data_IF_163377753158
#
_entry.id   IF_163377753158
#
_cell.length_a   1.000
_cell.length_b   1.000
_cell.length_c   1.000
_cell.angle_alpha   90.00
_cell.angle_beta   90.00
_cell.angle_gamma   90.00
#
_symmetry.space_group_name_H-M   'P 1'
#
loop_
_entity.id
_entity.type
_entity.pdbx_description
1 polymer ?
#
# COMPACT_ATOMS: atom_id res chain seq x y z
N UNK A 1 4.94 7.48 -24.07
CA UNK A 1 3.49 8.49 -23.11
C UNK A 1 3.57 7.89 -22.09
N UNK A 2 4.20 9.01 -20.78
CA UNK A 2 3.57 9.06 -19.49
C UNK A 2 2.08 8.57 -19.40
N UNK A 3 1.43 7.20 -18.75
CA UNK A 3 0.56 7.23 -18.00
C UNK A 3 0.20 7.43 -17.20
N UNK A 4 -1.08 8.46 -17.11
CA UNK A 4 -1.38 8.99 -15.89
C UNK A 4 -1.71 8.05 -15.13
N UNK A 5 -1.75 8.20 -14.10
CA UNK A 5 -2.07 7.21 -12.66
C UNK A 5 -3.29 8.15 -12.20
N UNK A 6 -4.10 7.46 -11.71
CA UNK A 6 -5.57 8.05 -11.16
C UNK A 6 -5.54 8.51 -10.17
N UNK A 7 -4.29 7.95 -9.11
CA UNK A 7 -3.75 8.22 -7.56
C UNK A 7 -3.41 9.56 -7.50
N UNK A 8 -3.99 10.10 -6.36
CA UNK A 8 -3.47 11.27 -6.01
C UNK A 8 -1.98 10.90 -5.47
N UNK A 9 -0.93 12.58 -5.79
CA UNK A 9 0.62 11.88 -5.31
C UNK A 9 0.90 12.83 -4.55
N UNK A 10 1.92 11.78 -3.33
CA UNK A 10 2.59 12.22 -2.19
C UNK A 10 3.84 12.14 -2.56
N UNK A 11 4.50 13.56 -2.34
CA UNK A 11 5.89 14.27 -2.58
C UNK A 11 6.25 13.37 -1.19
N UNK A 12 7.19 12.77 -1.00
CA UNK A 12 8.31 13.07 0.06
C UNK A 12 10.20 12.91 0.49
N UNK A 13 9.73 13.33 1.57
CA UNK A 13 11.11 13.70 1.49
C UNK A 13 12.52 13.10 1.34
N UNK A 14 13.69 13.59 1.48
CA UNK A 14 15.26 12.99 0.74
C UNK A 14 15.31 11.65 1.85
N UNK A 15 15.27 11.99 3.10
CA UNK A 15 14.88 10.41 3.75
C UNK A 15 13.88 9.63 4.23
N UNK A 16 12.90 9.74 3.36
CA UNK A 16 11.73 8.82 3.23
C UNK A 16 11.63 8.29 1.72
N UNK A 17 12.70 8.71 0.99
CA UNK A 17 13.40 8.32 -0.51
C UNK A 17 14.01 7.02 -0.38
N UNK A 18 14.90 7.38 0.78
CA UNK A 18 16.33 6.53 0.90
C UNK A 18 15.51 4.88 1.24
N UNK A 19 14.83 5.80 2.44
CA UNK A 19 13.44 4.26 3.18
C UNK A 19 13.26 3.68 2.16
N UNK A 20 12.47 4.08 1.28
CA UNK A 20 11.88 3.26 0.50
C UNK A 20 12.73 2.94 -0.83
N UNK A 21 13.56 3.03 -1.31
CA UNK A 21 14.48 2.53 -2.05
C UNK A 21 15.34 0.98 -1.67
N UNK A 22 15.49 1.68 -0.38
CA UNK A 22 16.02 0.43 0.89
C UNK A 22 15.04 -0.49 1.25
N UNK A 23 13.80 -0.68 0.48
CA UNK A 23 13.13 -1.93 0.22
C UNK A 23 12.14 -1.12 1.86
N UNK A 24 11.79 -0.33 2.50
CA UNK A 24 11.09 -0.22 3.74
C UNK A 24 9.69 0.02 3.20
N UNK A 25 8.90 -0.66 3.47
CA UNK A 25 7.25 -0.69 2.71
C UNK A 25 6.76 0.97 3.74
N UNK A 26 7.02 1.80 4.96
CA UNK A 26 6.35 2.89 4.85
C UNK A 26 6.92 3.76 5.22
N UNK A 27 5.75 4.76 4.60
CA UNK A 27 6.36 6.52 4.32
C UNK A 27 5.76 7.31 6.12
N UNK A 28 6.39 7.87 6.79
CA UNK A 28 6.21 7.83 7.88
C UNK A 28 5.52 9.86 7.42
N UNK A 29 4.57 10.01 8.81
CA UNK A 29 3.85 11.29 8.18
C UNK A 29 5.11 12.80 8.12
N UNK A 30 5.99 12.43 8.87
CA UNK A 30 6.91 13.48 8.58
C UNK A 30 7.67 13.39 7.91
N UNK A 31 7.98 12.26 6.49
CA UNK A 31 8.32 12.54 5.20
C UNK A 31 7.22 12.53 4.16
N UNK A 32 6.27 13.18 4.27
CA UNK A 32 5.42 13.45 3.56
C UNK A 32 5.18 14.99 3.36
N UNK A 33 6.04 15.68 2.08
CA UNK A 33 6.28 17.09 2.17
C UNK A 33 5.16 17.79 2.04
N UNK A 34 4.02 17.35 0.72
CA UNK A 34 2.65 17.74 0.46
C UNK A 34 2.22 16.16 -0.11
N UNK A 35 0.60 16.70 -0.50
CA UNK A 35 -0.17 15.81 -1.45
C UNK A 35 -0.68 16.40 -2.40
N UNK A 36 -0.98 16.04 -3.74
CA UNK A 36 -1.47 16.59 -5.15
C UNK A 36 -2.54 15.60 -5.55
N UNK A 37 -3.42 16.04 -6.09
CA UNK A 37 -4.58 15.21 -6.71
C UNK A 37 -3.95 14.91 -7.78
N UNK A 38 -4.78 13.64 -8.29
CA UNK A 38 -4.56 12.79 -9.74
C UNK A 38 -4.40 13.70 -11.03
N UNK A 39 -3.60 14.45 -11.65
CA UNK A 39 -3.80 15.07 -12.82
C UNK A 39 -3.06 16.10 -12.84
N UNK A 40 -2.16 17.04 -11.81
CA UNK A 40 -1.23 18.01 -11.58
C UNK A 40 -0.36 18.18 -11.09
N UNK A 41 0.90 17.62 -11.51
CA UNK A 41 2.14 17.60 -10.76
C UNK A 41 2.51 19.31 -10.22
N UNK A 42 2.49 19.87 -10.75
CA UNK A 42 2.07 21.75 -11.30
C UNK A 42 1.30 22.49 -9.77
N UNK A 43 0.52 21.46 -10.01
CA UNK A 43 -0.86 22.54 -8.93
C UNK A 43 -0.24 21.86 -7.30
N UNK A 44 0.04 23.19 -6.89
CA UNK A 44 0.50 23.64 -5.49
C UNK A 44 1.94 23.15 -4.68
N UNK A 45 2.33 23.92 -4.29
CA UNK A 45 2.78 24.38 -2.99
C UNK A 45 2.37 24.43 -1.61
N UNK A 46 0.95 23.31 -1.32
CA UNK A 46 1.11 23.33 0.39
C UNK A 46 1.03 22.26 0.65
N UNK A 47 1.98 22.02 1.99
CA UNK A 47 1.70 21.16 2.46
C UNK A 47 0.58 20.44 2.70
N UNK A 48 0.53 18.86 3.15
CA UNK A 48 -0.64 18.03 3.07
C UNK A 48 -1.69 18.61 4.54
N UNK A 49 -0.91 18.89 5.49
CA UNK A 49 -1.18 19.41 6.79
C UNK A 49 -2.08 20.96 6.90
N UNK A 50 -1.36 21.79 5.58
CA UNK A 50 -1.83 22.89 5.48
C UNK A 50 -3.55 22.64 4.53
N UNK A 51 -3.37 21.81 3.48
CA UNK A 51 -4.67 21.31 2.77
C UNK A 51 -5.37 20.91 3.60
N UNK A 52 -5.63 20.23 5.04
CA UNK A 52 -6.38 19.34 5.67
C UNK A 52 -7.04 20.73 6.11
N UNK A 53 -6.11 21.60 7.28
CA UNK A 53 -6.49 23.41 7.92
C UNK A 53 -7.02 24.46 6.97
N UNK A 54 -6.75 24.31 5.90
CA UNK A 54 -7.67 24.83 5.02
C UNK A 54 -8.94 24.46 4.23
N UNK A 55 -9.06 23.18 4.71
CA UNK A 55 -10.29 22.75 3.55
C UNK A 55 -10.00 22.01 2.75
N UNK A 56 -8.76 21.55 2.01
CA UNK A 56 -8.54 21.27 0.98
C UNK A 56 -8.26 19.66 0.55
N UNK A 57 -8.28 19.39 -0.01
CA UNK A 57 -8.43 18.43 -0.71
C UNK A 57 -7.72 16.71 -0.32
N UNK A 58 -7.47 16.34 1.26
CA UNK A 58 -6.67 15.21 1.43
C UNK A 58 -7.23 13.98 0.99
N UNK A 59 -6.26 12.85 0.75
CA UNK A 59 -7.11 11.87 0.18
C UNK A 59 -7.95 10.91 1.47
N UNK A 60 -8.87 10.82 0.56
CA UNK A 60 -9.41 9.89 1.59
C UNK A 60 -8.99 8.91 2.38
N UNK A 61 -9.45 8.70 3.58
CA UNK A 61 -8.51 7.84 4.73
C UNK A 61 -8.87 6.03 3.50
N UNK A 62 -7.85 5.13 3.28
CA UNK A 62 -7.50 4.03 3.02
C UNK A 62 -7.41 4.30 1.35
N UNK A 63 -7.44 5.29 0.83
CA UNK A 63 -7.29 5.67 -0.66
C UNK A 63 -5.87 5.24 -1.14
N UNK A 64 -5.79 4.91 -2.25
CA UNK A 64 -4.21 4.72 -2.79
C UNK A 64 -4.01 5.80 -3.49
N UNK A 65 -2.79 5.94 -3.17
CA UNK A 65 -1.43 7.23 -3.07
C UNK A 65 -0.28 6.84 -4.11
N UNK A 66 -0.12 7.41 -4.77
CA UNK A 66 1.30 7.13 -5.30
C UNK A 66 2.44 8.14 -4.31
N UNK A 67 3.28 7.10 -4.25
CA UNK A 67 4.38 8.33 -3.35
C UNK A 67 5.76 8.49 -4.22
N UNK A 68 6.12 9.56 -4.68
CA UNK A 68 6.91 10.53 -5.62
C UNK A 68 8.31 11.08 -4.71
N UNK A 69 9.53 10.86 -5.89
CA UNK A 69 10.34 12.30 -4.96
C UNK A 69 10.04 13.35 -4.90
N UNK A 70 10.92 13.92 -4.67
CA UNK A 70 10.64 15.79 -4.56
C UNK A 70 10.87 15.93 -6.39
N UNK A 71 11.67 15.30 -7.14
CA UNK A 71 11.58 15.19 -8.06
C UNK A 71 10.58 14.82 -9.11
N UNK A 72 9.63 14.18 -8.39
CA UNK A 72 8.43 13.37 -9.49
C UNK A 72 8.79 12.08 -10.46
N UNK A 73 9.95 11.67 -9.62
CA UNK A 73 10.30 10.04 -9.85
C UNK A 73 9.67 9.12 -9.00
N UNK A 74 8.62 8.26 -9.68
CA UNK A 74 8.01 7.52 -8.78
C UNK A 74 8.72 5.95 -7.74
N UNK A 75 7.90 5.91 -6.80
CA UNK A 75 8.83 5.67 -5.44
C UNK A 75 8.06 4.07 -5.54
N UNK A 76 6.84 4.16 -5.84
CA UNK A 76 5.46 2.99 -5.15
C UNK A 76 4.20 3.68 -4.90
N UNK A 77 3.42 2.83 -5.21
CA UNK A 77 1.92 3.14 -4.85
C UNK A 77 1.49 2.26 -3.53
N UNK A 78 0.62 3.29 -2.30
CA UNK A 78 0.49 2.35 -1.08
C UNK A 78 -1.16 2.66 -0.70
N UNK A 79 -1.52 2.80 0.33
CA UNK A 79 -2.46 2.72 1.06
C UNK A 79 -1.75 4.25 1.77
N UNK A 80 -3.03 5.23 2.01
CA UNK A 80 -3.19 6.34 2.92
C UNK A 80 -3.53 6.14 4.13
N UNK A 81 -2.96 6.95 5.03
CA UNK A 81 -4.11 6.57 6.56
C UNK A 81 -3.98 8.52 7.17
N UNK A 82 -5.21 8.59 7.59
CA UNK A 82 -5.37 10.06 7.40
C UNK A 82 -5.00 10.38 9.15
N UNK A 83 -4.69 8.69 9.72
CA UNK A 83 -5.04 9.75 11.93
C UNK A 83 -3.65 8.59 12.01
N UNK A 84 -2.79 8.22 11.02
CA UNK A 84 -1.34 7.34 11.18
C UNK A 84 -0.15 7.68 11.41
N UNK A 85 0.63 7.84 12.17
CA UNK A 85 2.32 8.27 12.45
C UNK A 85 2.51 6.97 10.80
N UNK A 86 2.42 5.91 10.26
CA UNK A 86 2.91 5.59 9.17
C UNK A 86 1.74 6.09 8.38
N UNK A 87 2.08 7.14 6.99
CA UNK A 87 1.10 7.92 6.62
C UNK A 87 0.62 7.22 5.41
N UNK A 88 1.69 6.41 4.53
CA UNK A 88 1.50 5.59 3.23
C UNK A 88 2.04 3.86 3.97
N UNK A 89 1.33 3.24 3.11
CA UNK A 89 2.11 1.82 3.03
C UNK A 89 2.31 1.57 1.98
N UNK A 90 3.51 1.29 1.13
CA UNK A 90 3.40 0.90 0.11
C UNK A 90 3.05 -0.53 -0.07
N UNK A 91 2.51 -1.01 -1.28
CA UNK A 91 1.73 -2.19 -1.52
C UNK A 91 2.58 -2.46 -3.05
N UNK A 92 3.02 -1.46 -3.71
CA UNK A 92 3.69 -2.20 -5.03
C UNK A 92 5.15 -1.02 -5.23
N UNK A 93 6.22 -1.06 -5.95
CA UNK A 93 6.84 -0.39 -6.51
C UNK A 93 6.92 -0.61 -7.97
N UNK A 94 6.06 -1.57 -8.48
CA UNK A 94 5.66 -1.30 -10.02
C UNK A 94 4.95 -0.26 -10.43
N UNK A 95 5.18 0.38 -11.10
CA UNK A 95 3.98 1.04 -11.75
C UNK A 95 3.04 0.89 -12.72
N UNK A 96 3.44 -0.02 -12.93
CA UNK A 96 2.09 -0.73 -14.03
C UNK A 96 1.05 -1.84 -13.51
N UNK A 97 1.15 -2.04 -12.03
CA UNK A 97 0.40 -2.08 -11.34
C UNK A 97 -0.85 -1.53 -11.11
N UNK A 98 -2.16 -2.20 -11.47
CA UNK A 98 -3.57 -1.38 -11.53
C UNK A 98 -3.88 -1.71 -10.45
N UNK A 99 -3.58 -2.69 -8.82
CA UNK A 99 -4.69 -2.96 -8.05
C UNK A 99 -5.93 -3.78 -8.40
N UNK A 100 -6.02 -3.53 -9.00
CA UNK A 100 -7.72 -5.11 -9.69
C UNK A 100 -7.43 -5.95 -8.95
N UNK A 101 -8.22 -6.70 -9.11
CA UNK A 101 -8.36 -8.31 -9.01
C UNK A 101 -6.97 -9.36 -8.88
N UNK A 102 -6.50 -8.87 -10.02
CA UNK A 102 -5.38 -10.23 -11.06
C UNK A 102 -4.17 -9.42 -10.18
N UNK A 103 -4.28 -8.54 -9.87
CA UNK A 103 -3.35 -7.61 -8.76
C UNK A 103 -2.85 -8.71 -7.16
N UNK A 104 -4.46 -8.53 -6.70
CA UNK A 104 -4.36 -9.19 -5.76
C UNK A 104 -4.02 -10.98 -5.72
N UNK A 105 -4.74 -11.23 -6.43
CA UNK A 105 -4.71 -13.00 -7.00
C UNK A 105 -3.40 -13.31 -7.01
N UNK A 106 -2.27 -12.70 -7.72
CA UNK A 106 -1.43 -12.91 -8.28
C UNK A 106 -0.03 -12.48 -6.56
N UNK A 107 -0.30 -11.79 -5.64
CA UNK A 107 0.06 -11.47 -4.30
C UNK A 107 -0.31 -12.85 -3.66
N UNK A 108 -1.63 -12.97 -3.55
CA UNK A 108 -2.05 -14.39 -2.64
C UNK A 108 -1.14 -15.72 -3.07
N UNK A 109 -1.15 -16.08 -4.63
CA UNK A 109 -0.54 -16.96 -4.78
C UNK A 109 1.31 -16.93 -4.64
N UNK A 110 1.69 -15.69 -4.45
CA UNK A 110 2.89 -15.75 -4.20
C UNK A 110 3.11 -15.76 -2.86
N UNK A 111 2.24 -15.54 -2.30
CA UNK A 111 2.57 -15.72 -0.55
C UNK A 111 2.65 -17.39 -0.06
N UNK A 112 0.92 -17.75 -1.24
CA UNK A 112 1.16 -19.00 -0.81
C UNK A 112 1.99 -19.97 -1.42
N UNK A 113 2.69 -19.81 -2.40
CA UNK A 113 3.41 -21.22 -3.12
C UNK A 113 5.01 -20.44 -2.42
N UNK A 114 5.20 -19.20 -1.55
CA UNK A 114 6.38 -19.38 -0.69
C UNK A 114 6.21 -20.28 0.28
N UNK A 115 5.08 -20.70 0.95
CA UNK A 115 4.89 -20.99 2.28
C UNK A 115 4.57 -22.67 1.67
N UNK A 116 4.29 -23.20 0.57
CA UNK A 116 4.43 -24.41 -0.07
C UNK A 116 6.04 -24.17 0.09
N UNK A 117 6.56 -23.81 -0.60
CA UNK A 117 8.13 -24.00 -0.95
C UNK A 117 9.02 -23.72 0.42
N UNK A 118 8.67 -23.27 1.57
CA UNK A 118 9.47 -23.14 2.52
C UNK A 118 9.34 -24.51 3.92
N UNK A 119 8.02 -24.98 3.90
CA UNK A 119 7.36 -25.69 4.72
C UNK A 119 6.82 -27.19 3.99
N UNK A 120 7.24 -27.26 2.19
CA UNK A 120 6.77 -28.48 1.78
C UNK A 120 5.42 -29.03 1.72
N UNK A 121 4.90 -29.98 2.26
CA UNK A 121 3.87 -30.40 1.71
C UNK A 121 2.77 -30.24 3.17
N UNK A 122 3.37 -30.33 4.37
CA UNK A 122 2.49 -29.69 5.91
C UNK A 122 2.73 -28.46 5.82
N UNK A 123 1.44 -27.69 5.15
CA UNK A 123 1.07 -26.23 5.05
C UNK A 123 -0.40 -26.50 5.87
N UNK A 124 -0.97 -27.73 6.19
CA UNK A 124 -2.72 -27.79 7.25
C UNK A 124 -2.38 -26.42 8.20
N UNK A 125 -1.46 -26.24 8.83
CA UNK A 125 -1.51 -24.85 10.39
C UNK A 125 -0.29 -24.39 9.83
N UNK A 126 -0.20 -22.98 9.12
CA UNK A 126 0.61 -21.74 8.83
C UNK A 126 -0.14 -20.54 8.53
N UNK A 127 0.58 -19.46 8.89
CA UNK A 127 0.88 -18.04 8.53
C UNK A 127 0.82 -17.85 7.09
N UNK A 128 -0.36 -18.35 6.53
CA UNK A 128 -0.74 -18.03 4.45
C UNK A 128 -0.23 -16.53 4.15
N UNK A 129 -0.72 -15.46 5.37
CA UNK A 129 -0.26 -13.81 4.89
C UNK A 129 0.39 -13.15 5.76
N UNK A 130 1.62 -12.81 6.25
CA UNK A 130 1.73 -11.84 7.29
C UNK A 130 2.31 -10.77 6.57
N UNK A 131 0.94 -10.19 6.46
CA UNK A 131 0.85 -8.76 6.31
C UNK A 131 2.05 -8.08 5.81
N UNK A 132 2.95 -6.95 6.32
CA UNK A 132 4.41 -6.18 5.29
C UNK A 132 4.80 -7.00 4.24
N UNK A 133 5.33 -7.84 5.15
CA UNK A 133 6.50 -9.30 4.64
C UNK A 133 6.08 -10.17 3.19
N UNK A 134 4.77 -10.10 3.57
CA UNK A 134 3.81 -10.58 2.00
C UNK A 134 3.08 -9.71 1.06
N UNK A 135 3.45 -8.26 1.59
CA UNK A 135 2.95 -6.85 0.78
C UNK A 135 2.11 -6.75 0.68
N UNK A 136 1.05 -6.99 1.95
CA UNK A 136 -0.59 -6.86 2.19
C UNK A 136 -0.50 -5.74 3.39
N UNK A 137 0.20 -4.88 3.91
CA UNK A 137 -0.61 -4.10 4.58
C UNK A 137 -1.20 -4.32 5.87
N UNK A 138 -1.04 -4.61 6.58
CA UNK A 138 -1.92 -4.84 8.07
C UNK A 138 -3.16 -6.08 7.92
N UNK A 139 -2.72 -7.13 6.76
CA UNK A 139 -3.36 -8.29 6.90
C UNK A 139 -2.87 -9.51 7.06
N UNK A 140 -3.31 -10.08 7.92
CA UNK A 140 -2.55 -11.20 8.54
C UNK A 140 -3.57 -12.43 7.90
N UNK A 141 -3.06 -13.89 7.33
CA UNK A 141 -4.09 -14.76 7.33
C UNK A 141 -3.57 -15.88 7.81
N UNK A 142 -4.15 -16.72 8.61
CA UNK A 142 -3.61 -17.71 9.18
C UNK A 142 -4.84 -18.92 8.96
N UNK A 143 -4.09 -20.28 8.52
CA UNK A 143 -4.85 -21.40 8.03
C UNK A 143 -4.47 -22.45 8.39
N UNK A 144 -5.87 -23.08 8.91
CA UNK A 144 -6.20 -24.32 9.63
C UNK A 144 -6.87 -25.40 9.23
N UNK A 145 -6.33 -26.03 8.33
CA UNK A 145 -6.64 -26.96 7.14
C UNK A 145 -7.87 -26.20 5.94
N UNK A 146 -8.98 -26.59 6.36
CA UNK A 146 -10.46 -25.88 5.13
C UNK A 146 -10.26 -24.56 6.09
N UNK A 147 -9.92 -24.06 7.41
CA UNK A 147 -10.78 -22.22 7.65
C UNK A 147 -9.41 -21.70 7.65
N UNK A 148 -9.70 -20.42 7.53
CA UNK A 148 -9.24 -19.22 7.42
C UNK A 148 -9.51 -18.32 8.04
N UNK A 149 -8.40 -18.05 9.12
CA UNK A 149 -8.59 -17.08 10.01
C UNK A 149 -7.61 -15.89 9.83
N UNK A 150 -8.44 -14.40 9.84
CA UNK A 150 -8.04 -13.51 9.17
C UNK A 150 -8.20 -12.10 10.20
N UNK A 151 -7.22 -10.95 10.07
CA UNK A 151 -7.22 -9.71 10.99
C UNK A 151 -6.22 -9.38 10.58
N UNK A 152 -7.31 -7.83 10.48
CA UNK A 152 -6.74 -6.50 9.34
C UNK A 152 -6.36 -5.43 10.43
N UNK A 153 -5.66 -5.17 10.09
CA UNK A 153 -4.68 -3.64 11.17
C UNK A 153 -4.72 -2.84 10.62
N UNK A 154 -5.11 -2.60 9.67
CA UNK A 154 -4.83 -1.20 8.81
C UNK A 154 -6.09 -1.26 7.91
N UNK A 155 -7.03 0.44 8.43
CA UNK A 155 -8.19 0.47 7.81
C UNK A 155 -8.06 0.67 6.30
N UNK A 156 -7.14 0.71 5.48
CA UNK A 156 -7.62 0.71 3.86
C UNK A 156 -7.57 -0.72 3.57
N UNK A 157 -6.81 -1.55 4.48
CA UNK A 157 -7.20 -3.31 4.01
C UNK A 157 -8.35 -3.46 4.71
N UNK A 158 -8.98 -3.05 5.64
CA UNK A 158 -10.28 -3.16 5.81
C UNK A 158 -11.31 -3.20 4.67
N UNK A 159 -10.98 -1.73 3.88
CA UNK A 159 -11.75 -1.30 2.50
C UNK A 159 -11.44 -2.02 1.48
N UNK A 160 -10.44 -3.23 1.34
CA UNK A 160 -10.17 -3.94 0.37
C UNK A 160 -10.64 -5.37 0.75
N UNK A 161 -11.23 -5.62 1.70
CA UNK A 161 -11.55 -6.90 2.06
C UNK A 161 -12.56 -7.58 1.06
N UNK A 162 -13.72 -6.50 0.39
CA UNK A 162 -14.70 -7.34 -0.87
C UNK A 162 -14.06 -7.72 -1.62
N UNK A 163 -12.79 -7.24 -2.22
CA UNK A 163 -11.99 -7.73 -2.85
C UNK A 163 -11.16 -8.80 -2.52
N UNK A 164 -10.51 -8.80 -1.63
CA UNK A 164 -9.40 -9.70 -1.29
C UNK A 164 -9.81 -10.99 -0.79
N UNK A 165 -10.62 -10.99 0.28
CA UNK A 165 -11.37 -11.88 0.83
C UNK A 165 -12.25 -12.99 -0.45
N UNK A 166 -12.94 -12.67 -1.37
CA UNK A 166 -13.48 -13.90 -2.23
C UNK A 166 -12.09 -14.28 -2.97
N UNK A 167 -10.96 -13.89 -2.90
CA UNK A 167 -9.68 -14.75 -3.71
C UNK A 167 -8.97 -15.31 -2.81
N UNK A 168 -9.03 -15.32 -1.28
CA UNK A 168 -8.59 -16.31 -0.26
C UNK A 168 -8.78 -17.26 -0.76
N UNK A 169 -10.25 -17.95 -1.32
CA UNK A 169 -11.57 -19.31 -0.95
C UNK A 169 -10.32 -20.44 -2.00
#
# INVERSE_FOLDING_TARGET
>A
MKTHRPYPMAFITPKGERACRAGHPWVYDAEVERIVEAGDPKEAARTWKESIESGGIAPENGALVDALTRKGAYLGTGIFSQQSKIRIRLLSTNANDAFDSAFWERKIRWAWNHRRAVMGDDVSACRMIFSEADGFCGLVVDRFNDVLVTQTLAYGMERLKPVVFPLLA
#
